data_IF_977205573938
#
_entry.id   IF_977205573938
#
_cell.length_a   1.000
_cell.length_b   1.000
_cell.length_c   1.000
_cell.angle_alpha   90.00
_cell.angle_beta   90.00
_cell.angle_gamma   90.00
#
_symmetry.space_group_name_H-M   'P 1'
#
loop_
_entity.id
_entity.type
_entity.pdbx_description
1 polymer ?
#
# COMPACT_ATOMS: atom_id res chain seq x y z
N UNK A 1 -3.09 -18.32 11.75
CA UNK A 1 -1.65 -17.96 11.00
C UNK A 1 -1.64 -16.74 10.56
N UNK A 2 -1.09 -15.72 10.78
CA UNK A 2 -1.11 -14.36 10.61
C UNK A 2 -0.75 -13.87 9.03
N UNK A 3 -1.12 -13.25 8.09
CA UNK A 3 -1.30 -12.47 7.28
C UNK A 3 0.03 -11.15 7.46
N UNK A 4 1.44 -11.72 7.29
CA UNK A 4 2.16 -10.81 7.12
C UNK A 4 1.99 -9.51 6.56
N UNK A 5 1.81 -9.50 5.14
CA UNK A 5 1.60 -8.76 4.44
C UNK A 5 0.46 -7.50 4.28
N UNK A 6 -0.82 -8.39 4.98
CA UNK A 6 -1.94 -7.73 5.26
C UNK A 6 -1.86 -6.64 6.86
N UNK A 7 -0.51 -7.22 7.79
CA UNK A 7 -0.65 -6.43 8.73
C UNK A 7 0.56 -5.59 8.44
N UNK A 8 1.46 -5.19 7.55
CA UNK A 8 2.35 -4.50 7.17
C UNK A 8 1.89 -3.42 6.59
N UNK A 9 0.52 -3.79 5.57
CA UNK A 9 -0.26 -2.97 5.20
C UNK A 9 -1.41 -2.11 5.81
N UNK A 10 -1.58 -2.50 7.01
CA UNK A 10 -2.87 -1.92 7.85
C UNK A 10 -1.37 -1.11 8.35
N UNK A 11 -0.22 -1.27 8.85
CA UNK A 11 0.46 -0.10 9.56
C UNK A 11 0.79 0.58 8.89
N UNK A 12 1.60 0.87 7.59
CA UNK A 12 1.72 2.05 6.38
C UNK A 12 0.11 2.48 6.49
N UNK A 13 -0.62 2.35 5.98
CA UNK A 13 -2.09 2.49 6.04
C UNK A 13 -2.42 3.49 6.73
N UNK A 14 -2.39 3.19 8.56
CA UNK A 14 -2.61 3.71 9.75
C UNK A 14 -1.63 4.70 9.96
N UNK A 15 -0.26 4.94 9.36
CA UNK A 15 0.83 5.65 9.48
C UNK A 15 0.58 7.12 8.33
N UNK A 16 -0.14 6.77 7.02
CA UNK A 16 -0.10 7.21 6.20
C UNK A 16 -1.35 8.37 6.53
N UNK A 17 -2.64 7.90 6.98
CA UNK A 17 -3.78 8.73 7.75
C UNK A 17 -3.47 9.58 8.53
N UNK A 18 -2.14 9.42 9.11
CA UNK A 18 -1.78 10.74 10.13
C UNK A 18 -1.22 11.70 9.49
N UNK A 19 -0.61 12.02 7.92
CA UNK A 19 0.33 12.47 7.98
C UNK A 19 -0.93 13.19 6.28
N UNK A 20 -2.00 12.61 6.02
CA UNK A 20 -2.80 13.06 4.65
C UNK A 20 -4.19 12.93 5.16
N UNK A 21 -5.54 13.92 4.55
CA UNK A 21 -6.49 13.45 4.61
C UNK A 21 -7.44 12.64 4.45
N UNK A 22 -8.34 12.18 4.78
CA UNK A 22 -9.36 11.12 4.27
C UNK A 22 -9.62 10.77 2.86
N UNK A 23 -9.68 12.12 2.49
CA UNK A 23 -10.10 11.82 0.82
C UNK A 23 -8.39 11.55 0.34
N UNK A 24 -7.56 12.57 0.57
CA UNK A 24 -6.39 12.06 0.01
C UNK A 24 -6.31 10.77 0.03
N UNK A 25 -6.04 10.22 1.27
CA UNK A 25 -6.03 8.88 1.24
C UNK A 25 -6.78 7.79 0.31
N UNK A 26 -8.38 8.26 0.95
CA UNK A 26 -8.98 7.45 -0.70
C UNK A 26 -8.67 6.97 -1.54
N UNK A 27 -8.30 8.49 -2.62
CA UNK A 27 -8.02 8.83 -3.59
C UNK A 27 -6.12 7.54 -3.69
N UNK A 28 -5.31 7.97 -3.33
CA UNK A 28 -4.32 7.05 -3.30
C UNK A 28 -4.51 5.63 -2.81
N UNK A 29 -5.48 5.20 -1.81
CA UNK A 29 -5.65 4.20 -1.92
C UNK A 29 -5.87 3.35 -3.38
N UNK A 30 -7.11 3.90 -3.98
CA UNK A 30 -7.66 3.30 -5.22
C UNK A 30 -6.54 3.47 -6.06
N UNK A 31 -5.98 4.34 -6.55
CA UNK A 31 -4.66 4.65 -7.09
C UNK A 31 -3.87 3.55 -7.04
N UNK A 32 -3.27 2.89 -6.52
CA UNK A 32 -2.51 2.01 -5.49
C UNK A 32 -2.73 0.63 -6.03
N UNK A 33 -3.82 0.42 -5.64
CA UNK A 33 -4.69 -0.81 -5.96
C UNK A 33 -4.92 -1.28 -7.11
N UNK A 34 -5.63 -0.01 -8.12
CA UNK A 34 -4.94 -0.28 -9.31
C UNK A 34 -3.80 -0.50 -10.28
N UNK A 35 -3.11 -0.05 -9.25
CA UNK A 35 -1.80 0.21 -10.22
C UNK A 35 -1.27 -1.02 -10.08
N UNK A 36 -1.13 -1.57 -8.84
CA UNK A 36 -0.51 -3.14 -8.27
C UNK A 36 -1.63 -3.95 -8.68
N UNK A 37 -2.77 -3.76 -8.99
CA UNK A 37 -3.46 -5.10 -9.31
C UNK A 37 -3.08 -5.19 -10.72
N UNK A 38 -2.70 -4.36 -11.96
CA UNK A 38 -2.20 -4.13 -13.19
C UNK A 38 -0.90 -4.22 -13.49
N UNK A 39 -0.01 -4.45 -12.25
CA UNK A 39 1.15 -4.91 -12.48
C UNK A 39 1.39 -6.47 -12.34
N UNK A 40 0.24 -6.90 -11.47
CA UNK A 40 0.68 -8.15 -11.21
C UNK A 40 -0.31 -9.01 -11.73
N UNK A 41 -1.17 -8.10 -12.69
CA UNK A 41 -2.85 -9.12 -13.24
C UNK A 41 -1.96 -10.30 -14.06
N UNK A 42 -0.60 -10.31 -14.96
CA UNK A 42 -0.10 -11.74 -15.27
C UNK A 42 -0.41 -12.96 -14.53
N UNK A 43 -0.07 -12.81 -13.15
CA UNK A 43 -0.73 -13.69 -12.17
C UNK A 43 -1.81 -13.42 -11.39
N UNK A 44 -2.46 -12.78 -12.10
CA UNK A 44 -3.93 -12.91 -11.18
C UNK A 44 -4.19 -14.18 -10.89
N UNK A 45 -4.25 -15.34 -11.64
CA UNK A 45 -4.53 -16.88 -11.54
C UNK A 45 -4.01 -17.52 -10.39
N UNK A 46 -2.92 -16.97 -10.04
CA UNK A 46 -2.04 -17.39 -8.91
C UNK A 46 -2.83 -17.37 -7.96
N UNK A 47 -1.97 -18.60 -6.49
CA UNK A 47 -2.58 -18.44 -5.19
C UNK A 47 -2.06 -16.75 -4.65
N UNK A 48 -1.17 -16.70 -4.89
CA UNK A 48 -0.38 -15.57 -4.46
C UNK A 48 -0.52 -14.15 -4.63
N UNK A 49 -1.70 -14.34 -5.84
CA UNK A 49 -1.92 -12.85 -6.34
C UNK A 49 -2.23 -11.61 -4.94
N UNK A 50 -3.20 -12.31 -4.30
CA UNK A 50 -3.55 -11.40 -3.51
C UNK A 50 -2.86 -11.10 -2.17
N UNK A 51 -1.33 -11.70 -1.94
CA UNK A 51 -0.52 -10.93 -1.30
C UNK A 51 0.64 -10.07 -2.22
N UNK A 52 0.79 -10.19 -3.56
CA UNK A 52 1.72 -9.78 -4.52
C UNK A 52 1.03 -8.11 -4.58
N UNK A 53 -0.07 -8.21 -4.67
CA UNK A 53 -1.27 -7.19 -4.56
C UNK A 53 -1.11 -6.00 -3.12
N UNK A 54 -1.19 -6.97 -2.23
CA UNK A 54 -1.33 -5.89 -0.88
C UNK A 54 0.10 -5.64 -0.68
N UNK A 55 0.58 -6.46 -0.72
CA UNK A 55 2.60 -6.44 -0.67
C UNK A 55 3.11 -4.92 -1.19
N UNK A 56 2.65 -4.85 -2.65
CA UNK A 56 2.67 -3.98 -3.13
C UNK A 56 2.18 -2.63 -3.11
N UNK A 57 0.64 -2.33 -2.24
CA UNK A 57 0.45 -1.46 -1.55
C UNK A 57 0.72 -0.90 -0.73
N UNK A 58 1.78 -2.42 -0.26
CA UNK A 58 2.53 -1.46 1.30
C UNK A 58 3.95 -0.84 1.32
N UNK A 59 4.25 -1.59 -0.05
CA UNK A 59 5.49 -1.00 -0.52
C UNK A 59 5.33 0.60 -0.63
N UNK A 60 4.34 1.09 -1.76
CA UNK A 60 4.18 2.11 -2.34
C UNK A 60 3.76 3.14 -0.96
N UNK A 61 2.68 2.96 0.09
CA UNK A 61 2.43 3.59 1.30
C UNK A 61 3.78 3.99 1.85
N UNK A 62 4.85 2.84 2.09
CA UNK A 62 6.30 2.90 2.51
C UNK A 62 6.85 3.87 2.32
N UNK A 63 6.93 4.08 0.27
CA UNK A 63 7.40 4.76 0.15
C UNK A 63 6.83 6.35 0.16
N UNK A 64 6.02 6.64 -0.75
CA UNK A 64 4.96 8.12 0.07
C UNK A 64 5.32 8.57 1.65
N UNK A 65 5.49 7.79 2.11
CA UNK A 65 5.73 7.52 3.66
C UNK A 65 7.34 8.63 3.89
N UNK A 66 7.95 7.58 3.49
CA UNK A 66 9.39 8.48 3.43
C UNK A 66 9.66 9.93 2.81
N UNK A 67 8.75 10.04 1.88
CA UNK A 67 8.64 11.37 0.64
C UNK A 67 8.27 12.42 1.78
N UNK A 68 7.41 12.17 2.32
CA UNK A 68 6.61 12.70 3.31
C UNK A 68 6.80 13.28 4.30
N UNK A 69 8.45 12.49 5.29
CA UNK A 69 8.97 13.09 6.04
C UNK A 69 9.63 14.29 6.52
N UNK A 70 9.45 14.79 7.48
CA UNK A 70 9.72 16.64 7.27
C UNK A 70 11.75 15.95 6.84
N UNK A 71 11.91 17.58 6.12
CA UNK A 71 13.22 17.78 6.03
C UNK A 71 14.08 17.80 7.69
N UNK A 72 15.24 17.24 7.63
CA UNK A 72 15.55 17.33 9.11
C UNK A 72 16.08 16.05 10.03
N UNK A 73 14.90 15.44 9.71
CA UNK A 73 14.70 14.08 10.64
C UNK A 73 15.60 12.68 10.57
#
# INVERSE_FOLDING_TARGET
>A
MRNCAGQSLEQSSALLRQKITTQQFTQWSEATRALCAAAYAPYKDGTIYPQLVVGCDDHLNRALLKELQPLGN
#
